data_IF_145496553165
#
_entry.id   IF_145496553165
#
_cell.length_a   1.000
_cell.length_b   1.000
_cell.length_c   1.000
_cell.angle_alpha   90.00
_cell.angle_beta   90.00
_cell.angle_gamma   90.00
#
_symmetry.space_group_name_H-M   'P 1'
#
loop_
_entity.id
_entity.type
_entity.pdbx_description
1 polymer ?
#
# COMPACT_ATOMS: atom_id res chain seq x y z
N UNK A 1 12.56 -6.86 49.89
CA UNK A 1 13.25 -7.04 48.57
C UNK A 1 13.52 -5.86 47.23
N UNK A 2 15.20 -6.19 47.34
CA UNK A 2 16.08 -4.78 46.13
C UNK A 2 14.88 -4.60 45.06
N UNK A 3 14.23 -3.66 44.78
CA UNK A 3 14.21 -3.28 43.28
C UNK A 3 15.52 -2.58 43.05
N UNK A 4 16.52 -3.73 42.15
CA UNK A 4 17.68 -3.33 41.53
C UNK A 4 17.56 -2.48 40.26
N UNK A 5 17.89 -1.07 40.48
CA UNK A 5 17.96 -0.20 39.24
C UNK A 5 18.85 -0.61 37.96
N UNK A 6 17.91 -1.19 37.38
CA UNK A 6 18.78 -1.39 35.90
C UNK A 6 18.63 0.32 35.35
N UNK A 7 19.95 0.83 35.54
CA UNK A 7 20.55 2.26 35.07
C UNK A 7 20.41 1.77 33.33
N UNK A 8 19.93 2.75 32.92
CA UNK A 8 19.70 2.68 31.30
C UNK A 8 21.02 3.86 31.17
N UNK A 9 21.85 3.74 30.15
CA UNK A 9 22.84 5.02 30.28
C UNK A 9 22.29 6.10 29.69
N UNK A 10 22.70 7.41 30.29
CA UNK A 10 21.97 8.60 30.00
C UNK A 10 23.00 8.82 29.10
N UNK A 11 22.25 8.92 28.21
CA UNK A 11 23.16 9.56 26.15
C UNK A 11 23.62 10.82 26.81
N UNK A 12 25.10 10.92 27.10
CA UNK A 12 26.07 12.37 27.22
C UNK A 12 25.53 13.28 25.95
N UNK A 13 24.92 14.55 25.30
CA UNK A 13 24.81 15.04 24.60
C UNK A 13 26.05 15.99 24.59
N UNK A 14 27.10 15.53 23.85
CA UNK A 14 27.63 16.09 23.92
C UNK A 14 29.57 15.13 23.49
N UNK A 15 28.89 13.99 22.92
CA UNK A 15 29.87 13.31 22.46
C UNK A 15 30.13 13.63 20.76
N UNK A 16 31.55 13.59 20.39
CA UNK A 16 31.57 13.84 18.80
C UNK A 16 31.12 12.28 17.94
N UNK A 17 30.18 13.09 17.17
CA UNK A 17 29.87 12.45 15.84
C UNK A 17 31.06 11.56 15.19
N UNK A 18 31.41 10.57 15.22
CA UNK A 18 32.54 9.46 14.37
C UNK A 18 31.88 9.10 13.60
N UNK A 19 31.97 9.67 12.44
CA UNK A 19 31.81 9.87 10.92
C UNK A 19 32.80 8.60 10.93
N UNK A 20 31.94 7.55 10.15
CA UNK A 20 32.54 6.03 10.29
C UNK A 20 32.51 6.33 8.16
N UNK A 21 33.70 6.49 7.99
CA UNK A 21 34.70 6.65 6.56
C UNK A 21 35.77 5.92 6.54
N UNK A 22 35.98 5.20 5.60
CA UNK A 22 37.24 5.05 5.46
C UNK A 22 37.68 5.95 4.78
N UNK A 23 39.13 6.69 5.26
CA UNK A 23 40.24 7.05 4.68
C UNK A 23 40.63 7.31 3.42
N UNK A 24 39.81 7.93 2.33
CA UNK A 24 40.42 8.01 0.71
C UNK A 24 41.77 9.52 1.27
N UNK A 25 43.06 9.53 1.71
CA UNK A 25 43.83 10.24 1.12
C UNK A 25 43.53 11.08 0.29
N UNK A 26 42.73 12.50 1.24
CA UNK A 26 42.62 13.57 0.47
C UNK A 26 43.58 14.69 0.44
N UNK A 27 44.22 14.27 -0.67
CA UNK A 27 45.96 15.23 -0.89
C UNK A 27 45.45 16.65 -0.07
N UNK A 28 46.59 16.94 0.83
CA UNK A 28 46.23 18.22 1.26
C UNK A 28 46.29 19.58 0.51
N UNK A 29 44.68 19.46 0.49
CA UNK A 29 44.60 20.70 0.10
C UNK A 29 44.71 21.88 1.27
N UNK A 30 45.34 23.36 1.39
CA UNK A 30 46.00 24.32 1.78
C UNK A 30 44.49 24.44 3.13
N UNK A 31 44.80 24.70 4.36
CA UNK A 31 44.44 25.12 5.20
C UNK A 31 43.40 26.91 5.26
N UNK A 32 42.82 26.82 4.44
CA UNK A 32 41.89 28.02 4.01
C UNK A 32 40.13 28.53 4.46
N UNK A 33 39.28 27.13 5.15
CA UNK A 33 38.24 27.60 5.15
C UNK A 33 37.34 26.92 6.28
N UNK A 34 37.01 27.23 7.14
CA UNK A 34 36.60 26.44 8.54
C UNK A 34 35.08 26.24 8.09
N UNK A 35 34.46 26.87 7.05
CA UNK A 35 32.94 26.73 7.14
C UNK A 35 32.80 26.03 5.26
N UNK A 36 32.36 25.41 5.02
CA UNK A 36 31.30 25.10 3.37
C UNK A 36 30.72 26.70 3.16
N UNK A 37 31.43 27.10 2.23
CA UNK A 37 30.71 28.76 1.28
C UNK A 37 29.85 28.19 0.02
N UNK A 38 29.61 26.81 -0.02
CA UNK A 38 29.37 26.76 -1.48
C UNK A 38 27.99 26.73 -1.31
N UNK A 39 27.14 27.41 -2.38
CA UNK A 39 25.79 27.57 -2.51
C UNK A 39 24.96 26.25 -2.04
N UNK A 40 24.76 25.19 -2.44
CA UNK A 40 24.93 23.86 -1.65
C UNK A 40 24.93 23.82 -0.23
N UNK A 41 26.03 23.99 0.38
CA UNK A 41 26.21 24.11 1.67
C UNK A 41 25.08 24.96 2.67
N UNK A 42 25.27 26.52 1.89
CA UNK A 42 24.67 27.31 2.39
C UNK A 42 22.83 26.89 2.12
N UNK A 43 22.38 26.55 1.42
CA UNK A 43 21.04 26.47 1.02
C UNK A 43 20.62 25.05 1.80
N UNK A 44 21.82 23.92 2.18
CA UNK A 44 21.20 22.63 3.12
C UNK A 44 21.22 23.36 4.63
N UNK A 45 22.11 24.27 4.80
CA UNK A 45 22.05 24.81 6.39
C UNK A 45 21.01 26.27 6.75
N UNK A 46 20.54 26.39 5.67
CA UNK A 46 19.71 27.67 5.72
C UNK A 46 18.37 26.71 5.69
N UNK A 47 17.85 25.66 5.01
CA UNK A 47 16.89 24.54 5.30
C UNK A 47 16.75 23.96 6.82
N UNK A 48 17.85 23.55 7.12
CA UNK A 48 18.17 23.18 8.34
C UNK A 48 17.71 23.93 9.51
N UNK A 49 17.97 25.01 9.75
CA UNK A 49 18.05 26.18 10.46
C UNK A 49 16.93 26.64 10.69
N UNK A 50 15.81 26.69 9.69
CA UNK A 50 14.57 26.97 9.57
C UNK A 50 13.29 25.89 10.41
N UNK A 51 13.78 24.58 9.98
CA UNK A 51 13.20 24.03 10.44
C UNK A 51 13.34 23.53 11.95
N UNK A 52 14.70 23.83 12.40
CA UNK A 52 14.50 23.55 14.17
C UNK A 52 13.84 24.71 14.94
N UNK A 53 13.32 24.32 16.06
CA UNK A 53 12.80 25.33 17.24
C UNK A 53 13.97 25.13 18.53
N UNK A 54 15.07 26.01 18.51
CA UNK A 54 15.97 26.44 19.79
C UNK A 54 15.32 26.85 20.94
N UNK A 55 14.11 26.67 21.21
CA UNK A 55 13.57 27.04 22.63
C UNK A 55 13.36 25.11 23.18
N UNK A 56 13.55 24.56 22.05
CA UNK A 56 13.48 22.91 23.11
C UNK A 56 14.88 22.50 23.25
N UNK A 57 15.06 21.98 24.75
CA UNK A 57 16.15 20.94 24.57
C UNK A 57 16.32 19.83 24.21
N UNK A 58 17.57 19.93 23.07
CA UNK A 58 17.30 18.55 22.23
C UNK A 58 17.73 17.38 23.33
N UNK A 59 18.30 17.43 24.34
CA UNK A 59 18.53 16.32 24.87
C UNK A 59 17.67 16.02 25.76
N UNK A 60 16.36 16.52 25.79
CA UNK A 60 15.03 16.61 26.27
C UNK A 60 13.85 16.06 25.30
N UNK A 61 13.74 17.16 24.24
CA UNK A 61 12.97 16.78 23.01
C UNK A 61 13.57 16.98 22.08
N UNK A 62 14.16 16.11 21.62
CA UNK A 62 14.52 16.40 19.98
C UNK A 62 13.98 16.71 18.93
N UNK A 63 12.85 15.99 19.39
CA UNK A 63 11.85 16.19 17.65
C UNK A 63 11.38 17.70 17.72
N UNK A 64 10.96 18.37 18.64
CA UNK A 64 11.04 19.65 19.25
C UNK A 64 11.78 20.60 18.42
N UNK A 65 12.96 20.33 18.94
CA UNK A 65 14.65 20.74 18.78
C UNK A 65 14.35 20.62 17.45
N UNK A 66 14.34 19.69 16.71
CA UNK A 66 14.71 19.70 14.98
C UNK A 66 13.50 19.88 13.76
N UNK A 67 12.33 19.50 14.47
CA UNK A 67 11.09 19.92 13.99
C UNK A 67 10.50 20.97 14.24
N UNK A 68 10.37 21.39 15.28
CA UNK A 68 9.16 22.90 15.62
C UNK A 68 9.28 23.65 15.15
N UNK A 69 9.96 24.21 14.48
CA UNK A 69 10.39 25.34 12.94
C UNK A 69 8.75 24.65 12.49
N UNK A 70 9.40 23.86 11.59
CA UNK A 70 8.67 23.30 10.49
C UNK A 70 7.13 22.79 10.56
N UNK A 71 7.06 22.56 12.10
CA UNK A 71 5.08 22.25 12.61
C UNK A 71 4.43 23.55 12.64
N UNK A 72 5.56 24.66 12.84
CA UNK A 72 4.91 25.79 12.80
C UNK A 72 4.19 26.50 11.81
N UNK A 73 5.24 26.20 10.65
CA UNK A 73 5.11 26.33 8.96
C UNK A 73 3.88 26.17 8.37
N UNK A 74 4.05 24.50 8.14
CA UNK A 74 3.32 23.18 7.65
C UNK A 74 1.77 22.84 8.59
N UNK A 75 0.92 23.69 8.47
CA UNK A 75 -0.13 23.10 9.11
C UNK A 75 -0.63 21.87 7.96
N UNK A 76 -1.35 21.12 8.57
CA UNK A 76 -1.81 19.95 7.48
C UNK A 76 -2.87 20.93 6.79
N UNK A 77 -3.30 20.28 5.23
CA UNK A 77 -3.36 20.77 4.17
C UNK A 77 -4.97 20.02 4.43
N UNK A 78 -5.98 21.08 4.02
CA UNK A 78 -7.52 20.83 4.14
C UNK A 78 -7.82 19.22 3.59
N UNK A 79 -7.33 19.30 2.42
CA UNK A 79 -7.24 17.74 1.21
C UNK A 79 -6.50 16.46 2.24
N UNK A 80 -6.01 16.31 3.14
CA UNK A 80 -5.05 15.48 3.62
C UNK A 80 -5.18 14.97 5.08
N UNK A 81 -5.13 13.83 5.95
CA UNK A 81 -5.14 13.89 7.20
C UNK A 81 -3.85 13.67 7.60
N UNK A 82 -3.02 14.00 7.01
CA UNK A 82 -1.45 14.00 7.82
C UNK A 82 -0.58 15.33 6.73
N UNK A 83 0.53 14.99 6.98
CA UNK A 83 1.78 16.19 6.48
C UNK A 83 2.64 16.08 7.02
N UNK A 84 3.82 16.03 6.07
CA UNK A 84 4.99 15.07 6.84
C UNK A 84 6.45 15.59 5.76
N UNK A 85 7.45 15.21 5.63
CA UNK A 85 8.74 14.99 4.97
C UNK A 85 8.33 14.44 3.55
N UNK A 86 7.23 13.20 3.89
CA UNK A 86 6.74 12.24 2.71
C UNK A 86 5.81 12.37 1.84
N UNK A 87 4.72 13.27 2.53
CA UNK A 87 3.38 13.81 1.55
C UNK A 87 4.18 15.28 0.56
N UNK A 88 5.23 15.77 1.23
CA UNK A 88 5.62 17.36 0.43
C UNK A 88 6.45 16.42 -0.44
N UNK A 89 7.14 15.53 -0.43
CA UNK A 89 8.31 15.20 -1.30
C UNK A 89 7.76 14.30 -2.57
N UNK A 90 6.30 13.59 -2.18
CA UNK A 90 5.52 12.77 -2.93
C UNK A 90 4.99 13.68 -3.98
N UNK A 91 4.05 15.39 -3.08
CA UNK A 91 3.67 16.20 -4.15
C UNK A 91 4.76 17.06 -4.89
N UNK A 92 5.61 17.21 -4.65
CA UNK A 92 7.10 17.69 -5.78
C UNK A 92 7.07 16.61 -6.61
N UNK A 93 6.87 15.28 -6.42
CA UNK A 93 7.40 14.18 -7.56
C UNK A 93 5.57 14.51 -8.42
N UNK A 94 5.02 14.11 -7.90
CA UNK A 94 3.32 14.12 -8.60
C UNK A 94 3.43 16.08 -9.35
N UNK A 95 4.06 16.69 -8.66
CA UNK A 95 4.18 18.39 -9.72
C UNK A 95 4.90 17.94 -10.97
N UNK A 96 6.00 17.61 -10.76
CA UNK A 96 7.13 17.11 -12.34
C UNK A 96 6.24 15.85 -13.19
N UNK A 97 5.52 15.19 -12.57
CA UNK A 97 4.84 13.57 -13.01
C UNK A 97 3.91 14.71 -14.12
N UNK A 98 3.08 15.27 -13.70
CA UNK A 98 1.80 16.26 -14.50
C UNK A 98 2.85 16.96 -15.47
N UNK A 99 3.28 17.64 -15.36
CA UNK A 99 4.08 18.65 -16.15
C UNK A 99 4.60 17.56 -17.72
N UNK A 100 5.06 16.42 -17.13
CA UNK A 100 5.60 15.56 -18.45
C UNK A 100 4.05 14.53 -18.91
N UNK A 101 2.96 14.44 -17.96
CA UNK A 101 2.18 13.70 -18.22
C UNK A 101 1.30 14.99 -19.04
N UNK A 102 1.12 16.39 -19.00
CA UNK A 102 0.48 17.45 -20.06
C UNK A 102 0.72 17.81 -20.87
N UNK A 103 2.39 17.29 -21.18
CA UNK A 103 3.12 17.57 -22.70
C UNK A 103 2.35 16.92 -23.57
N UNK A 104 2.90 17.41 -24.90
CA UNK A 104 2.54 17.35 -25.88
C UNK A 104 3.01 15.73 -26.33
N UNK A 105 1.97 14.59 -26.98
CA UNK A 105 2.90 13.35 -27.36
C UNK A 105 3.57 13.56 -28.56
N UNK A 106 4.97 12.80 -28.43
CA UNK A 106 5.98 13.36 -29.48
C UNK A 106 5.46 11.74 -30.45
N UNK A 107 5.65 11.73 -31.68
CA UNK A 107 5.16 10.87 -32.60
C UNK A 107 5.83 9.49 -32.53
N UNK A 108 7.36 9.60 -31.85
CA UNK A 108 8.27 8.87 -31.88
C UNK A 108 8.24 7.71 -30.53
N UNK A 109 6.93 8.53 -29.40
CA UNK A 109 7.02 8.48 -28.25
C UNK A 109 6.68 6.46 -28.25
N UNK A 110 7.55 6.02 -26.69
CA UNK A 110 6.75 4.62 -27.06
C UNK A 110 5.07 4.58 -26.67
N UNK A 111 4.63 3.45 -27.40
CA UNK A 111 3.39 3.04 -26.75
C UNK A 111 2.78 3.31 -25.31
N UNK A 112 3.41 2.50 -24.72
CA UNK A 112 3.13 2.62 -23.05
C UNK A 112 3.71 4.37 -22.65
N UNK A 113 3.94 5.36 -23.03
CA UNK A 113 4.14 6.46 -22.21
C UNK A 113 2.65 7.28 -23.07
N UNK A 114 2.36 7.14 -24.43
CA UNK A 114 1.87 7.31 -24.86
C UNK A 114 0.19 7.24 -24.18
N UNK A 115 0.20 5.57 -23.75
CA UNK A 115 -1.04 5.40 -23.12
C UNK A 115 -1.06 5.77 -21.95
N UNK A 116 -0.10 5.90 -20.89
CA UNK A 116 -0.11 6.98 -19.52
C UNK A 116 -0.45 8.44 -20.03
N UNK A 117 -0.63 8.83 -21.25
CA UNK A 117 -0.32 10.18 -21.28
C UNK A 117 -2.41 10.09 -21.31
N UNK A 118 -2.91 9.13 -22.57
CA UNK A 118 -4.03 9.45 -22.83
C UNK A 118 -4.80 9.25 -21.95
N UNK A 119 -4.27 8.25 -20.76
CA UNK A 119 -4.81 7.88 -19.16
C UNK A 119 -5.16 9.32 -18.47
N UNK A 120 -4.13 9.80 -18.25
CA UNK A 120 -3.81 11.21 -17.91
C UNK A 120 -5.26 12.55 -18.38
N UNK A 121 -5.18 12.48 -19.50
CA UNK A 121 -5.91 13.10 -20.38
C UNK A 121 -7.57 12.45 -20.40
N UNK A 122 -7.79 11.63 -19.94
CA UNK A 122 -8.93 10.85 -19.86
C UNK A 122 -9.50 11.23 -18.50
N UNK A 123 -8.50 11.06 -17.24
CA UNK A 123 -9.06 11.53 -16.38
C UNK A 123 -9.37 12.84 -15.33
N UNK A 124 -8.83 13.94 -16.47
CA UNK A 124 -8.97 14.85 -16.74
C UNK A 124 -10.02 15.67 -16.93
N UNK A 125 -10.77 15.06 -17.78
CA UNK A 125 -11.82 15.60 -18.45
C UNK A 125 -13.08 15.31 -17.38
N UNK A 126 -13.67 16.54 -16.58
CA UNK A 126 -14.43 16.47 -16.09
C UNK A 126 -16.26 16.86 -16.65
N UNK A 127 -15.96 17.31 -17.76
CA UNK A 127 -16.86 17.46 -18.59
C UNK A 127 -18.02 16.04 -19.47
N UNK A 128 -17.20 15.21 -19.37
CA UNK A 128 -17.57 13.81 -19.74
C UNK A 128 -18.03 13.02 -18.55
N UNK A 129 -17.11 13.44 -18.03
CA UNK A 129 -17.50 12.68 -16.39
C UNK A 129 -18.85 12.98 -15.79
N UNK A 130 -19.10 14.37 -15.80
CA UNK A 130 -20.28 14.68 -15.26
C UNK A 130 -21.49 14.05 -16.03
N UNK A 131 -20.92 14.62 -17.43
CA UNK A 131 -22.15 13.77 -18.77
C UNK A 131 -22.25 12.77 -17.64
N UNK A 132 -21.33 11.39 -18.08
CA UNK A 132 -21.32 9.72 -17.82
C UNK A 132 -22.13 9.91 -16.70
N UNK A 133 -21.74 10.67 -15.33
CA UNK A 133 -22.11 10.08 -14.16
C UNK A 133 -21.98 9.45 -13.55
N UNK A 134 -23.88 8.31 -13.39
CA UNK A 134 -23.35 7.18 -12.28
C UNK A 134 -23.61 6.01 -13.53
N UNK A 135 -24.15 6.43 -15.38
CA UNK A 135 -24.38 5.11 -15.84
C UNK A 135 -23.36 3.99 -16.23
N UNK A 136 -21.92 4.69 -16.16
CA UNK A 136 -21.11 3.06 -15.92
C UNK A 136 -20.87 2.45 -14.91
N UNK A 137 -21.06 2.69 -13.61
CA UNK A 137 -21.59 2.38 -12.37
C UNK A 137 -22.84 1.26 -12.72
N UNK A 138 -23.79 2.09 -12.77
CA UNK A 138 -25.42 1.29 -13.37
C UNK A 138 -25.72 0.32 -14.37
N UNK A 139 -24.40 0.63 -15.29
CA UNK A 139 -24.16 -0.76 -16.54
C UNK A 139 -23.89 -1.34 -15.74
N UNK A 140 -23.03 -1.69 -14.81
CA UNK A 140 -21.88 -2.64 -14.10
C UNK A 140 -22.79 -3.59 -13.09
N UNK A 141 -24.03 -2.77 -12.11
CA UNK A 141 -24.89 -3.30 -11.44
C UNK A 141 -26.14 -3.69 -12.32
N UNK A 142 -26.48 -3.83 -13.34
CA UNK A 142 -27.18 -4.49 -14.18
C UNK A 142 -26.86 -6.08 -14.49
N UNK A 143 -25.68 -5.99 -14.21
CA UNK A 143 -25.41 -7.31 -14.73
C UNK A 143 -25.64 -8.22 -13.79
N UNK A 144 -26.04 -9.45 -13.83
CA UNK A 144 -26.61 -10.68 -13.22
C UNK A 144 -25.77 -10.57 -11.56
N UNK A 145 -24.49 -11.28 -12.20
CA UNK A 145 -23.49 -11.05 -10.53
C UNK A 145 -23.18 -9.91 -10.25
N UNK A 146 -23.59 -8.53 -10.14
CA UNK A 146 -23.34 -7.30 -9.59
C UNK A 146 -24.89 -6.53 -9.13
N UNK A 147 -26.05 -6.96 -9.33
CA UNK A 147 -26.93 -7.04 -9.33
C UNK A 147 -26.86 -6.78 -7.37
N UNK A 148 -27.49 -5.39 -7.54
CA UNK A 148 -27.57 -4.85 -6.10
C UNK A 148 -28.86 -4.85 -5.45
N UNK A 149 -29.18 -6.00 -4.12
CA UNK A 149 -30.05 -5.49 -3.74
C UNK A 149 -31.29 -4.63 -2.93
N UNK A 150 -30.44 -3.76 -2.65
CA UNK A 150 -30.92 -2.23 -2.08
C UNK A 150 -31.51 -1.55 -3.35
N UNK A 151 -31.52 -1.33 -4.17
CA UNK A 151 -31.96 -0.80 -5.43
C UNK A 151 -33.18 -1.17 -5.88
N UNK A 152 -33.79 -2.39 -5.67
CA UNK A 152 -35.33 -2.94 -5.35
C UNK A 152 -35.40 -3.04 -6.88
N UNK A 153 -36.89 -2.37 -7.47
CA UNK A 153 -36.76 -2.50 -9.14
C UNK A 153 -36.46 -0.86 -9.54
N UNK A 154 -35.84 0.30 -8.94
CA UNK A 154 -35.01 0.93 -9.33
C UNK A 154 -34.79 1.17 -11.07
N UNK A 155 -34.19 0.12 -11.44
CA UNK A 155 -33.59 0.20 -12.88
C UNK A 155 -34.61 -0.49 -14.28
N UNK A 156 -35.47 -0.96 -13.51
CA UNK A 156 -36.32 -1.73 -14.58
C UNK A 156 -37.13 -2.55 -14.03
N UNK A 157 -38.30 -3.10 -14.28
CA UNK A 157 -38.70 -4.14 -14.73
C UNK A 157 -37.65 -5.71 -14.96
N UNK A 158 -37.20 -5.24 -15.66
CA UNK A 158 -35.82 -6.32 -15.75
C UNK A 158 -35.01 -6.72 -14.70
N UNK A 159 -35.08 -5.42 -13.72
CA UNK A 159 -34.01 -5.76 -12.76
C UNK A 159 -34.42 -5.98 -11.39
N UNK A 160 -34.42 -7.75 -11.33
CA UNK A 160 -35.00 -8.07 -10.39
C UNK A 160 -33.99 -9.07 -9.80
N UNK A 161 -33.48 -8.68 -8.65
CA UNK A 161 -32.13 -9.56 -7.68
C UNK A 161 -33.40 -10.25 -6.84
N UNK A 162 -32.56 -12.01 -7.20
CA UNK A 162 -33.67 -12.80 -6.11
C UNK A 162 -31.92 -13.80 -5.45
N UNK A 163 -32.77 -14.28 -4.16
CA UNK A 163 -31.69 -15.01 -3.33
C UNK A 163 -31.44 -16.04 -3.78
N UNK A 164 -32.18 -17.05 -4.99
CA UNK A 164 -32.19 -18.48 -5.32
C UNK A 164 -31.36 -18.52 -6.77
N UNK A 165 -31.41 -16.82 -7.33
CA UNK A 165 -30.47 -17.06 -8.92
C UNK A 165 -29.34 -16.26 -8.08
N UNK A 166 -28.67 -15.38 -7.20
CA UNK A 166 -27.67 -15.06 -6.89
C UNK A 166 -26.60 -16.34 -6.13
N UNK A 167 -25.37 -16.18 -6.36
CA UNK A 167 -24.68 -17.05 -6.39
C UNK A 167 -23.33 -16.63 -6.25
N UNK A 168 -22.74 -16.18 -4.47
CA UNK A 168 -21.53 -15.29 -4.29
C UNK A 168 -20.37 -15.63 -4.27
N UNK A 169 -20.11 -17.57 -4.52
CA UNK A 169 -19.09 -17.58 -5.72
C UNK A 169 -18.77 -16.73 -6.42
N UNK A 170 -19.63 -17.01 -7.99
CA UNK A 170 -19.43 -16.55 -8.88
C UNK A 170 -19.47 -14.84 -9.15
N UNK A 171 -20.32 -14.11 -8.18
CA UNK A 171 -19.80 -12.36 -7.47
C UNK A 171 -18.69 -12.32 -7.53
N UNK A 172 -17.91 -13.17 -6.48
CA UNK A 172 -16.84 -12.80 -5.84
C UNK A 172 -15.17 -13.00 -7.07
N UNK A 173 -15.86 -13.57 -7.54
CA UNK A 173 -14.63 -14.27 -8.85
C UNK A 173 -14.80 -13.62 -9.65
N UNK A 174 -16.39 -12.84 -10.26
CA UNK A 174 -16.59 -11.61 -10.89
C UNK A 174 -15.74 -10.47 -10.64
N UNK A 175 -16.07 -10.18 -9.82
CA UNK A 175 -15.15 -8.72 -8.93
C UNK A 175 -13.97 -8.61 -8.90
N UNK A 176 -13.17 -10.44 -9.00
CA UNK A 176 -12.15 -10.59 -9.07
C UNK A 176 -11.11 -10.59 -10.36
N UNK A 177 -12.14 -10.69 -11.23
CA UNK A 177 -11.94 -10.57 -12.63
C UNK A 177 -11.64 -9.33 -13.45
N UNK A 178 -13.20 -8.96 -13.00
CA UNK A 178 -13.21 -7.68 -13.62
C UNK A 178 -12.75 -6.54 -13.66
N UNK A 179 -11.93 -6.39 -11.96
CA UNK A 179 -12.85 -5.48 -11.56
C UNK A 179 -11.25 -5.18 -10.50
N UNK A 180 -9.92 -6.52 -10.09
CA UNK A 180 -8.94 -6.81 -9.35
C UNK A 180 -9.22 -6.40 -8.12
N UNK A 181 -10.46 -6.31 -7.42
CA UNK A 181 -10.99 -5.78 -6.13
C UNK A 181 -11.35 -7.79 -5.47
N UNK A 182 -11.03 -7.27 -3.99
CA UNK A 182 -11.18 -8.73 -3.44
C UNK A 182 -12.26 -8.00 -2.51
N UNK A 183 -13.06 -9.28 -1.96
CA UNK A 183 -14.15 -8.70 -1.08
C UNK A 183 -14.33 -9.99 -0.32
N UNK A 184 -14.38 -10.03 1.35
CA UNK A 184 -14.23 -11.07 1.97
C UNK A 184 -13.41 -12.47 1.54
N UNK A 185 -12.71 -12.76 0.30
CA UNK A 185 -12.12 -13.64 0.95
C UNK A 185 -10.69 -12.59 -0.46
N UNK A 186 -9.64 -12.61 0.00
CA UNK A 186 -8.52 -12.14 -1.12
C UNK A 186 -7.72 -13.28 -1.73
N UNK A 187 -7.36 -13.26 -2.87
CA UNK A 187 -6.69 -14.33 -3.71
C UNK A 187 -5.71 -13.30 -4.70
N UNK A 188 -4.43 -13.77 -4.14
CA UNK A 188 -3.40 -13.47 -4.95
C UNK A 188 -2.06 -14.54 -5.55
N UNK A 189 -1.74 -14.37 -6.09
CA UNK A 189 -0.22 -15.30 -6.87
C UNK A 189 0.88 -14.27 -5.89
N UNK A 190 2.07 -14.96 -5.16
CA UNK A 190 3.42 -14.51 -5.01
C UNK A 190 3.92 -15.46 -4.93
N UNK A 191 5.78 -15.31 -4.57
CA UNK A 191 6.96 -16.06 -3.88
C UNK A 191 6.26 -16.99 -2.98
N UNK A 192 6.43 -18.31 -2.93
CA UNK A 192 6.28 -19.37 -1.91
C UNK A 192 7.20 -18.83 -0.70
N UNK A 193 6.90 -18.74 0.75
CA UNK A 193 7.79 -18.19 1.71
C UNK A 193 8.79 -18.94 1.89
N UNK A 194 8.80 -20.05 1.67
CA UNK A 194 9.32 -21.34 1.66
C UNK A 194 9.97 -21.50 0.57
N UNK A 195 9.92 -21.31 -0.30
CA UNK A 195 10.39 -21.02 -1.76
C UNK A 195 10.25 -20.11 -2.79
N UNK A 196 11.39 -19.68 -2.17
CA UNK A 196 10.89 -17.56 -3.35
C UNK A 196 11.52 -18.31 -4.87
N UNK A 197 12.16 -19.25 -5.30
CA UNK A 197 11.97 -19.74 -6.86
C UNK A 197 10.42 -20.03 -7.41
N UNK A 198 9.33 -20.42 -6.45
CA UNK A 198 8.30 -20.88 -7.34
C UNK A 198 7.30 -19.66 -6.53
N UNK A 199 6.50 -19.14 -7.51
CA UNK A 199 4.52 -18.71 -7.31
C UNK A 199 3.98 -19.50 -6.88
N UNK A 200 3.16 -19.32 -5.91
CA UNK A 200 1.86 -19.98 -5.22
C UNK A 200 0.78 -19.20 -4.86
N UNK A 201 -0.57 -19.56 -5.35
CA UNK A 201 -1.68 -19.26 -4.84
C UNK A 201 -1.90 -18.65 -3.17
N UNK A 202 -2.48 -17.92 -3.16
CA UNK A 202 -1.99 -17.54 -1.25
C UNK A 202 -4.02 -16.84 -1.13
N UNK A 203 -3.98 -17.31 -0.32
CA UNK A 203 -5.81 -17.25 0.36
C UNK A 203 -5.68 -16.28 1.36
N UNK A 204 -6.13 -14.95 1.63
CA UNK A 204 -6.12 -14.39 2.56
C UNK A 204 -7.34 -13.85 3.03
N UNK A 205 -7.48 -12.81 3.78
CA UNK A 205 -8.41 -11.78 4.62
C UNK A 205 -8.66 -10.90 3.83
N UNK A 206 -9.78 -10.21 3.53
CA UNK A 206 -9.43 -9.55 2.20
C UNK A 206 -9.74 -8.13 3.33
N UNK A 207 -9.60 -6.68 2.75
CA UNK A 207 -9.68 -5.55 3.47
C UNK A 207 -10.82 -5.32 4.10
N UNK A 208 -10.84 -4.36 4.97
CA UNK A 208 -12.38 -4.15 5.61
C UNK A 208 -12.78 -2.44 5.10
N UNK A 209 -13.63 -1.37 4.93
CA UNK A 209 -14.31 -0.21 4.60
C UNK A 209 -13.11 1.11 5.32
N UNK A 210 -13.58 0.68 6.83
CA UNK A 210 -12.83 1.48 7.80
C UNK A 210 -11.56 1.04 7.73
N UNK A 211 -10.29 1.53 8.07
CA UNK A 211 -9.12 1.60 8.41
C UNK A 211 -8.39 0.92 8.81
N UNK A 212 -9.11 0.73 10.33
CA UNK A 212 -8.56 -0.06 10.79
C UNK A 212 -9.47 -1.36 11.45
N UNK A 213 -9.33 -2.62 11.58
CA UNK A 213 -9.99 -3.61 12.81
C UNK A 213 -10.83 -2.66 13.72
N UNK A 214 -9.52 -1.75 14.58
CA UNK A 214 -10.48 -1.07 15.80
C UNK A 214 -11.53 0.16 15.45
N UNK A 215 -11.75 0.90 14.56
CA UNK A 215 -13.08 1.16 13.96
C UNK A 215 -14.51 0.03 14.17
N UNK A 216 -14.27 -1.01 13.74
CA UNK A 216 -15.37 -2.00 14.58
C UNK A 216 -15.45 -2.52 15.18
N UNK A 217 -14.58 -2.47 16.65
CA UNK A 217 -14.76 -2.81 17.61
C UNK A 217 -15.12 -2.51 19.13
N UNK A 218 -15.34 -1.01 18.80
CA UNK A 218 -16.10 -0.22 20.11
C UNK A 218 -17.47 -0.36 20.49
N UNK A 219 -18.49 -0.74 19.19
CA UNK A 219 -19.51 -1.21 19.85
C UNK A 219 -20.45 -2.68 19.30
N UNK A 220 -19.68 -3.72 19.16
CA UNK A 220 -20.34 -4.73 18.23
C UNK A 220 -19.79 -6.33 17.93
N UNK A 221 -20.10 -7.39 18.59
CA UNK A 221 -19.19 -8.79 18.85
C UNK A 221 -18.97 -9.73 17.65
N UNK A 222 -19.03 -8.67 16.17
CA UNK A 222 -18.95 -9.68 14.92
C UNK A 222 -17.77 -9.91 14.06
N UNK A 223 -17.09 -8.91 14.10
CA UNK A 223 -15.86 -8.32 13.13
C UNK A 223 -14.75 -8.85 14.27
N UNK A 224 -14.96 -8.31 15.62
CA UNK A 224 -13.61 -8.54 16.59
C UNK A 224 -13.46 -10.40 16.23
N UNK A 225 -14.50 -11.14 16.36
CA UNK A 225 -14.25 -12.68 15.97
C UNK A 225 -13.71 -13.36 15.19
N UNK A 226 -14.00 -12.54 14.20
CA UNK A 226 -13.23 -12.89 12.82
C UNK A 226 -12.17 -12.44 12.85
N UNK A 227 -11.38 -11.15 12.35
CA UNK A 227 -10.53 -11.15 11.93
C UNK A 227 -9.31 -11.28 12.59
N UNK A 228 -8.12 -11.66 12.28
CA UNK A 228 -6.49 -12.16 12.69
C UNK A 228 -5.96 -10.62 13.18
N UNK A 229 -5.57 -10.66 14.60
CA UNK A 229 -5.06 -9.94 15.17
C UNK A 229 -3.63 -9.63 14.91
N UNK A 230 -3.36 -8.61 14.90
CA UNK A 230 -1.99 -8.12 14.16
C UNK A 230 -1.26 -9.07 15.21
N UNK A 231 -0.33 -8.92 15.99
CA UNK A 231 0.12 -10.12 17.00
C UNK A 231 0.43 -11.17 15.99
N UNK A 232 -0.65 -11.79 15.79
CA UNK A 232 -0.75 -12.85 15.47
C UNK A 232 0.02 -12.95 12.98
N UNK A 233 -0.42 -12.17 13.05
CA UNK A 233 0.27 -11.79 11.69
C UNK A 233 1.82 -11.78 11.35
N UNK A 234 2.70 -13.15 11.80
CA UNK A 234 4.01 -13.67 11.34
C UNK A 234 3.86 -14.53 10.15
N UNK A 235 4.74 -14.42 9.43
CA UNK A 235 5.05 -15.22 8.42
C UNK A 235 5.01 -16.47 9.00
N UNK A 236 5.65 -17.13 9.94
CA UNK A 236 5.27 -18.53 10.35
C UNK A 236 3.67 -18.90 10.37
N UNK A 237 2.93 -18.37 11.32
CA UNK A 237 1.55 -18.26 11.71
C UNK A 237 0.96 -18.48 10.54
N UNK A 238 1.36 -17.54 9.42
CA UNK A 238 0.32 -17.17 8.33
C UNK A 238 0.91 -17.97 7.32
N UNK A 239 1.46 -19.04 7.41
CA UNK A 239 2.11 -20.35 6.13
C UNK A 239 1.40 -21.46 7.09
N UNK A 240 0.26 -21.93 6.41
CA UNK A 240 -0.59 -22.64 6.26
C UNK A 240 -0.60 -23.34 5.10
N UNK A 241 -0.18 -24.30 4.10
CA UNK A 241 0.42 -24.74 3.41
C UNK A 241 -0.92 -26.36 2.98
N UNK A 242 -1.76 -25.96 1.93
CA UNK A 242 -2.96 -26.95 1.75
C UNK A 242 -3.02 -27.06 0.80
N UNK A 243 -3.75 -28.34 -0.22
CA UNK A 243 -4.04 -28.76 -1.38
C UNK A 243 -5.71 -28.36 -1.28
N UNK A 244 -6.14 -27.58 -2.69
CA UNK A 244 -7.59 -27.53 -2.38
C UNK A 244 -7.90 -28.38 -2.03
N UNK A 245 -8.58 -29.80 -2.33
CA UNK A 245 -9.08 -30.80 -1.39
C UNK A 245 -8.83 -31.15 -0.05
N UNK A 246 -7.61 -30.58 0.46
CA UNK A 246 -7.71 -30.69 1.96
C UNK A 246 -8.13 -29.31 2.49
N UNK A 247 -8.25 -28.55 1.65
CA UNK A 247 -9.08 -27.19 2.26
C UNK A 247 -10.62 -27.40 2.18
N UNK A 248 -10.65 -28.24 0.99
CA UNK A 248 -12.56 -28.07 0.75
C UNK A 248 -12.59 -29.08 1.96
N UNK A 249 -12.01 -29.97 2.34
CA UNK A 249 -12.59 -31.29 3.68
C UNK A 249 -12.32 -30.55 5.28
N UNK A 250 -11.27 -29.33 5.32
CA UNK A 250 -11.30 -28.61 6.40
C UNK A 250 -12.35 -27.15 6.74
N UNK A 251 -12.92 -26.65 5.22
CA UNK A 251 -14.22 -26.05 4.96
C UNK A 251 -15.00 -25.83 4.50
N UNK A 252 -15.44 -27.17 4.18
CA UNK A 252 -16.66 -27.65 3.08
C UNK A 252 -17.70 -26.34 2.98
N UNK A 253 -17.73 -25.36 3.63
CA UNK A 253 -18.85 -24.23 3.73
C UNK A 253 -18.58 -23.46 1.89
N UNK A 254 -17.54 -23.14 1.35
CA UNK A 254 -17.31 -22.67 0.30
C UNK A 254 -16.52 -23.69 -0.92
N UNK A 255 -16.98 -23.35 -2.01
CA UNK A 255 -16.17 -24.50 -2.88
C UNK A 255 -15.25 -23.54 -3.66
N UNK A 256 -13.95 -24.35 -2.78
CA UNK A 256 -12.75 -23.57 -2.80
C UNK A 256 -12.27 -23.92 -4.33
N UNK A 257 -12.25 -24.62 -4.96
CA UNK A 257 -11.99 -25.41 -6.15
C UNK A 257 -12.58 -24.69 -7.96
N UNK A 258 -13.81 -24.62 -7.14
CA UNK A 258 -14.92 -23.88 -8.19
C UNK A 258 -14.32 -22.11 -8.40
N UNK A 259 -14.25 -21.73 -6.86
CA UNK A 259 -13.91 -20.20 -7.00
C UNK A 259 -12.23 -20.20 -7.34
N UNK A 260 -11.51 -20.84 -7.55
CA UNK A 260 -10.27 -20.46 -7.71
C UNK A 260 -10.10 -20.91 -9.26
N UNK A 261 -10.35 -21.74 -9.84
CA UNK A 261 -10.53 -21.90 -11.63
C UNK A 261 -11.45 -21.12 -12.14
N UNK A 262 -12.24 -20.40 -11.45
CA UNK A 262 -13.00 -19.37 -11.64
C UNK A 262 -12.33 -18.19 -11.99
N UNK A 263 -10.95 -17.47 -11.05
CA UNK A 263 -9.92 -16.99 -11.11
C UNK A 263 -8.89 -16.54 -11.68
N UNK A 264 -8.49 -17.81 -11.90
CA UNK A 264 -7.24 -18.46 -11.99
C UNK A 264 -7.09 -19.04 -13.79
N UNK A 265 -8.02 -19.52 -14.14
CA UNK A 265 -8.05 -20.52 -15.46
C UNK A 265 -8.84 -19.08 -16.15
N UNK A 266 -8.53 -18.90 -17.76
CA UNK A 266 -8.41 -18.08 -18.23
C UNK A 266 -8.39 -18.62 -19.90
N UNK A 267 -9.35 -18.32 -20.62
CA UNK A 267 -10.09 -18.89 -21.87
C UNK A 267 -8.29 -18.55 -22.83
N UNK A 268 -7.56 -17.51 -22.48
CA UNK A 268 -6.19 -16.81 -22.93
C UNK A 268 -5.01 -17.69 -22.69
N UNK A 269 -5.48 -18.35 -21.98
CA UNK A 269 -4.44 -19.76 -21.42
C UNK A 269 -4.87 -21.06 -20.89
N UNK A 270 -5.64 -21.07 -21.78
CA UNK A 270 -6.33 -22.91 -21.49
C UNK A 270 -5.30 -24.26 -21.02
N UNK A 271 -4.19 -23.95 -20.90
CA UNK A 271 -3.11 -25.29 -20.91
C UNK A 271 -3.39 -24.96 -19.10
N UNK A 272 -3.21 -23.87 -18.71
CA UNK A 272 -3.63 -23.71 -17.25
C UNK A 272 -4.73 -24.16 -16.53
N UNK A 273 -4.66 -25.51 -16.19
CA UNK A 273 -6.18 -26.05 -15.82
C UNK A 273 -5.64 -25.94 -13.87
N UNK A 274 -6.38 -25.94 -12.78
CA UNK A 274 -6.03 -25.90 -11.60
C UNK A 274 -7.05 -27.64 -11.35
N UNK A 275 -6.02 -28.34 -10.89
CA UNK A 275 -6.98 -29.51 -9.95
C UNK A 275 -6.46 -29.46 -8.41
N UNK A 276 -7.27 -30.22 -7.88
CA UNK A 276 -7.98 -30.44 -7.00
C UNK A 276 -6.72 -30.81 -5.53
N UNK A 277 -5.23 -31.03 -6.51
CA UNK A 277 -4.24 -31.02 -6.09
C UNK A 277 -3.57 -30.05 -5.89
N UNK A 278 -3.92 -28.95 -6.25
CA UNK A 278 -3.11 -27.21 -6.38
C UNK A 278 -2.67 -27.28 -5.04
N UNK A 279 -1.15 -26.87 -4.61
CA UNK A 279 -1.01 -26.14 -3.63
C UNK A 279 -1.49 -24.94 -3.63
N UNK A 280 -2.02 -24.43 -2.39
CA UNK A 280 -2.52 -23.24 -2.19
C UNK A 280 -1.62 -22.84 -0.12
N UNK A 281 -1.05 -21.66 -0.26
CA UNK A 281 -1.12 -20.96 0.93
C UNK A 281 -2.39 -20.47 1.33
N UNK A 282 -2.88 -20.92 2.67
CA UNK A 282 -4.32 -20.36 3.34
C UNK A 282 -3.52 -19.77 4.59
N UNK A 283 -3.43 -17.98 4.35
CA UNK A 283 -2.92 -17.00 5.28
C UNK A 283 -3.47 -17.17 6.79
N UNK A 284 -5.20 -17.04 6.43
CA UNK A 284 -6.03 -16.88 7.81
C UNK A 284 -7.32 -17.73 7.46
N UNK A 285 -6.55 -19.38 8.37
CA UNK A 285 -7.69 -20.71 8.01
C UNK A 285 -9.20 -20.43 8.87
N UNK A 286 -8.42 -19.77 10.37
CA UNK A 286 -9.60 -19.75 11.28
C UNK A 286 -10.72 -18.47 11.10
N UNK A 287 -9.73 -17.50 10.44
CA UNK A 287 -10.97 -16.38 9.46
C UNK A 287 -11.73 -17.15 8.61
N UNK A 288 -11.36 -18.18 7.85
CA UNK A 288 -12.37 -18.49 6.65
C UNK A 288 -13.61 -19.72 7.74
N UNK A 289 -13.13 -19.77 8.45
CA UNK A 289 -13.96 -20.73 9.11
C UNK A 289 -15.32 -19.91 9.83
N UNK A 290 -14.79 -19.29 10.68
CA UNK A 290 -15.77 -18.34 11.31
C UNK A 290 -16.51 -17.34 9.88
N UNK A 291 -15.81 -16.88 8.88
CA UNK A 291 -16.83 -16.45 7.98
C UNK A 291 -17.63 -16.69 7.14
N UNK A 292 -17.34 -18.10 6.70
CA UNK A 292 -18.36 -19.13 6.42
C UNK A 292 -19.42 -19.51 7.00
N UNK A 293 -19.00 -20.02 8.48
CA UNK A 293 -19.97 -19.76 9.59
C UNK A 293 -21.02 -18.45 9.56
N UNK A 294 -20.54 -17.15 9.63
CA UNK A 294 -21.26 -15.93 9.63
C UNK A 294 -21.87 -16.14 8.29
N UNK A 295 -21.39 -16.33 7.28
CA UNK A 295 -22.22 -15.65 5.86
C UNK A 295 -23.56 -16.98 5.73
N UNK A 296 -23.37 -17.80 6.34
CA UNK A 296 -24.43 -19.07 5.99
C UNK A 296 -25.64 -19.17 7.51
N UNK A 297 -25.48 -18.17 8.14
CA UNK A 297 -26.51 -18.07 9.37
C UNK A 297 -26.88 -16.43 8.76
N UNK A 298 -25.99 -15.79 7.72
CA UNK A 298 -26.74 -14.24 7.42
C UNK A 298 -27.45 -14.47 6.54
N UNK A 299 -28.79 -13.33 6.51
CA UNK A 299 -29.70 -13.65 5.50
C UNK A 299 -28.90 -13.11 4.13
N UNK A 300 -29.15 -14.06 2.67
CA UNK A 300 -28.13 -13.96 1.54
C UNK A 300 -28.80 -12.29 1.27
N UNK A 301 -29.71 -11.21 1.08
CA UNK A 301 -29.87 -10.18 0.66
C UNK A 301 -28.50 -9.13 1.81
N UNK A 302 -28.93 -9.43 2.78
CA UNK A 302 -27.76 -8.69 3.36
C UNK A 302 -26.51 -9.05 3.09
N UNK A 303 -25.81 -10.38 2.53
CA UNK A 303 -24.57 -10.50 2.32
C UNK A 303 -24.65 -9.82 0.81
N UNK A 304 -25.52 -10.18 -0.20
CA UNK A 304 -25.35 -9.57 -1.36
C UNK A 304 -25.06 -7.79 -1.34
N UNK A 305 -26.25 -7.23 -0.17
CA UNK A 305 -25.86 -5.41 -0.14
C UNK A 305 -24.46 -5.47 0.76
N UNK A 306 -23.69 -6.56 1.72
CA UNK A 306 -22.40 -6.17 1.85
C UNK A 306 -21.98 -5.83 0.94
N UNK A 307 -21.95 -7.34 -0.29
CA UNK A 307 -20.82 -7.27 -0.92
C UNK A 307 -20.55 -6.62 -1.99
N UNK A 308 -22.29 -5.83 -2.74
CA UNK A 308 -21.97 -4.67 -3.51
C UNK A 308 -21.56 -3.44 -3.32
N UNK A 309 -21.83 -2.99 -1.89
CA UNK A 309 -21.67 -1.96 -1.44
C UNK A 309 -20.36 -2.14 -1.06
N UNK A 310 -19.59 -2.95 -0.82
CA UNK A 310 -17.92 -3.06 -0.79
C UNK A 310 -17.37 -2.77 -2.73
N UNK A 311 -18.04 -3.34 -3.68
CA UNK A 311 -17.84 -2.85 -5.06
C UNK A 311 -17.95 -1.43 -4.97
N UNK A 312 -19.41 -0.76 -4.76
CA UNK A 312 -19.85 0.22 -4.84
C UNK A 312 -18.73 1.50 -4.92
N UNK A 313 -18.20 1.71 -3.20
CA UNK A 313 -17.65 2.26 -2.25
C UNK A 313 -16.45 2.27 -3.16
N UNK A 314 -15.43 1.18 -3.76
CA UNK A 314 -14.63 1.12 -4.04
C UNK A 314 -14.45 2.24 -5.59
N UNK A 315 -15.48 2.10 -6.28
CA UNK A 315 -15.23 3.30 -7.19
C UNK A 315 -16.48 4.61 -7.11
N UNK A 316 -16.66 4.65 -6.33
CA UNK A 316 -17.32 6.37 -5.77
C UNK A 316 -16.05 7.66 -6.11
N UNK A 317 -15.10 7.21 -5.50
CA UNK A 317 -14.22 8.24 -6.26
C UNK A 317 -13.58 8.78 -7.67
N UNK A 318 -14.27 7.20 -8.82
CA UNK A 318 -14.04 7.72 -10.12
C UNK A 318 -15.66 7.77 -10.63
N UNK A 319 -16.36 8.50 -10.09
CA UNK A 319 -17.95 8.93 -10.60
C UNK A 319 -17.55 10.25 -10.52
N UNK A 320 -18.82 11.17 -10.93
CA UNK A 320 -19.18 12.84 -11.00
C UNK A 320 -18.84 13.21 -9.91
N UNK A 321 -18.91 14.60 -9.64
CA UNK A 321 -18.99 15.20 -8.47
C UNK A 321 -19.99 15.23 -7.31
N UNK A 322 -21.11 14.80 -7.47
CA UNK A 322 -22.34 14.73 -6.61
C UNK A 322 -21.86 13.40 -5.49
N UNK A 323 -20.93 12.39 -5.84
CA UNK A 323 -20.68 11.06 -5.56
C UNK A 323 -19.60 11.29 -4.67
N UNK A 324 -18.45 12.39 -5.59
CA UNK A 324 -17.07 12.79 -4.43
C UNK A 324 -17.68 13.71 -3.51
N UNK A 325 -18.83 14.36 -3.54
CA UNK A 325 -19.55 15.24 -2.08
C UNK A 325 -19.55 14.14 -1.06
N UNK A 326 -19.98 13.03 -1.82
CA UNK A 326 -20.65 12.17 -0.52
C UNK A 326 -19.38 11.47 0.12
N UNK A 327 -18.59 11.29 -0.80
CA UNK A 327 -17.30 10.60 -0.08
C UNK A 327 -16.77 11.82 0.77
N UNK A 328 -16.68 12.94 0.31
CA UNK A 328 -15.95 13.62 1.27
C UNK A 328 -16.86 14.42 2.77
N UNK A 329 -18.29 13.70 2.99
CA UNK A 329 -18.63 13.72 3.90
C UNK A 329 -17.85 12.53 4.87
N UNK A 330 -18.21 11.62 4.23
CA UNK A 330 -17.81 10.60 4.75
C UNK A 330 -15.77 10.87 5.67
N UNK A 331 -15.53 11.11 4.27
CA UNK A 331 -13.58 11.54 4.81
C UNK A 331 -13.61 12.79 5.94
N UNK A 332 -14.33 13.52 5.93
CA UNK A 332 -13.91 14.25 6.98
C UNK A 332 -14.51 13.75 8.61
N UNK A 333 -15.49 12.57 8.77
CA UNK A 333 -15.54 11.80 9.45
C UNK A 333 -14.04 10.87 9.96
N UNK A 334 -13.37 10.33 8.90
CA UNK A 334 -13.17 9.40 9.05
C UNK A 334 -11.28 9.28 8.99
N UNK A 335 -10.95 10.86 8.25
CA UNK A 335 -9.36 11.02 8.01
C UNK A 335 -9.45 12.29 8.95
N UNK A 336 -11.10 13.15 8.78
CA UNK A 336 -10.47 14.73 9.22
C UNK A 336 -10.42 15.67 8.02
N UNK A 337 -10.33 15.35 6.77
CA UNK A 337 -10.16 15.79 5.91
C UNK A 337 -11.57 16.60 5.30
N UNK A 338 -11.15 18.10 5.06
CA UNK A 338 -12.33 19.22 5.06
C UNK A 338 -12.69 19.39 3.55
N UNK A 339 -11.58 18.94 2.54
CA UNK A 339 -11.78 19.57 0.62
C UNK A 339 -11.30 18.14 0.09
N UNK A 340 -11.50 18.24 -1.55
CA UNK A 340 -11.41 17.21 -2.24
C UNK A 340 -9.99 17.73 -2.55
N UNK A 341 -8.87 16.33 -3.12
CA UNK A 341 -8.02 16.63 -3.84
C UNK A 341 -7.58 17.02 -4.65
N UNK A 342 -7.07 17.77 -5.57
CA UNK A 342 -7.25 18.17 -6.88
C UNK A 342 -7.18 17.34 -7.90
N UNK A 343 -7.67 17.36 -8.93
CA UNK A 343 -8.41 16.91 -9.92
C UNK A 343 -6.87 16.47 -10.76
N UNK A 344 -6.10 17.08 -11.34
CA UNK A 344 -4.55 16.51 -11.23
C UNK A 344 -4.11 16.09 -10.47
N UNK A 345 -3.99 16.02 -9.58
CA UNK A 345 -3.25 15.46 -8.44
C UNK A 345 -3.47 13.44 -8.54
N UNK A 346 -5.25 13.33 -8.21
CA UNK A 346 -5.57 12.41 -8.37
C UNK A 346 -5.28 12.00 -9.29
N UNK A 347 -4.99 12.35 -10.70
CA UNK A 347 -5.32 11.83 -12.05
C UNK A 347 -3.56 11.51 -12.55
N UNK A 348 -2.91 11.62 -11.67
CA UNK A 348 -1.01 11.37 -11.70
C UNK A 348 -1.27 10.60 -10.94
N UNK A 349 -2.01 10.17 -9.38
CA UNK A 349 -1.73 8.90 -8.86
C UNK A 349 -2.20 8.01 -9.50
N UNK A 350 -3.69 8.21 -9.85
CA UNK A 350 -4.49 7.04 -10.84
C UNK A 350 -3.59 6.64 -12.09
N UNK A 351 -2.98 7.46 -12.74
CA UNK A 351 -1.71 7.19 -13.71
C UNK A 351 -0.49 6.46 -13.49
N UNK A 352 -0.09 6.64 -12.43
CA UNK A 352 1.23 6.14 -11.94
C UNK A 352 0.95 4.72 -11.66
N UNK A 353 -0.09 4.37 -10.36
CA UNK A 353 -0.80 3.23 -10.05
C UNK A 353 -1.06 1.71 -10.67
N UNK A 354 -1.24 2.89 -11.97
CA UNK A 354 -1.95 1.80 -13.26
C UNK A 354 -0.93 1.05 -14.19
N UNK A 355 -0.01 2.21 -14.53
CA UNK A 355 1.17 1.99 -15.47
C UNK A 355 2.14 2.62 -15.10
N UNK A 356 2.53 1.79 -13.79
CA UNK A 356 3.92 2.53 -13.18
C UNK A 356 5.52 2.23 -13.34
N UNK A 357 5.30 1.66 -14.97
CA UNK A 357 6.99 1.20 -15.20
C UNK A 357 6.88 2.61 -16.80
N UNK A 358 5.83 3.10 -17.27
CA UNK A 358 5.70 4.01 -18.20
C UNK A 358 5.85 5.23 -17.68
N UNK A 359 4.67 5.50 -16.45
CA UNK A 359 5.69 6.58 -15.65
C UNK A 359 6.90 6.59 -15.28
N UNK A 360 7.04 5.85 -14.42
CA UNK A 360 8.54 5.84 -13.75
C UNK A 360 9.82 5.93 -15.06
N UNK A 361 9.60 5.30 -16.08
CA UNK A 361 10.52 5.78 -17.46
C UNK A 361 10.44 7.21 -17.44
N UNK A 362 9.30 7.56 -17.74
CA UNK A 362 9.08 9.25 -18.27
C UNK A 362 9.47 10.23 -17.52
N UNK A 363 9.53 9.74 -16.00
CA UNK A 363 10.26 10.29 -14.81
C UNK A 363 11.52 10.09 -14.66
N UNK A 364 12.34 8.98 -14.76
CA UNK A 364 13.55 9.07 -14.82
C UNK A 364 14.31 9.40 -16.19
N UNK A 365 14.19 9.34 -17.24
CA UNK A 365 14.49 9.95 -18.11
C UNK A 365 14.74 11.21 -17.93
N UNK A 366 13.79 11.89 -17.58
CA UNK A 366 13.97 13.71 -17.36
C UNK A 366 14.83 14.03 -16.20
N UNK A 367 14.62 13.21 -14.75
CA UNK A 367 14.48 13.84 -13.82
C UNK A 367 15.79 13.36 -12.74
N UNK A 368 16.44 12.29 -13.33
CA UNK A 368 17.58 11.01 -12.76
C UNK A 368 18.06 11.18 -13.43
N UNK A 369 19.54 11.58 -12.44
CA UNK A 369 20.98 11.43 -12.90
C UNK A 369 21.54 10.13 -13.20
N UNK A 370 22.34 9.47 -13.36
CA UNK A 370 22.92 8.52 -13.51
C UNK A 370 23.88 8.14 -12.11
N UNK A 371 25.03 9.93 -12.65
CA UNK A 371 25.92 9.57 -11.54
C UNK A 371 24.93 9.41 -9.66
N UNK A 372 24.02 9.38 -9.15
CA UNK A 372 23.19 9.77 -8.42
C UNK A 372 23.45 8.21 -7.79
N UNK A 373 22.72 7.47 -8.96
CA UNK A 373 23.17 5.84 -8.55
C UNK A 373 24.30 4.96 -8.45
N UNK A 374 25.52 6.02 -8.56
CA UNK A 374 26.63 5.04 -7.79
C UNK A 374 27.03 5.68 -6.35
N UNK A 375 26.27 7.07 -6.32
CA UNK A 375 26.61 7.38 -5.07
C UNK A 375 25.87 6.70 -3.80
N UNK A 376 24.65 6.57 -4.06
CA UNK A 376 23.65 5.53 -3.58
C UNK A 376 24.08 4.31 -3.44
N UNK A 377 25.03 3.20 -4.53
CA UNK A 377 25.31 2.14 -4.60
C UNK A 377 26.71 2.46 -3.36
N UNK A 378 27.06 3.44 -3.24
CA UNK A 378 28.08 3.36 -2.05
C UNK A 378 27.45 3.54 -0.65
N UNK A 379 26.98 4.33 -0.67
CA UNK A 379 26.23 4.55 0.51
C UNK A 379 25.39 3.52 1.45
N UNK A 380 24.82 2.30 0.12
CA UNK A 380 23.87 1.50 0.54
C UNK A 380 25.10 0.22 1.21
N UNK A 381 26.15 -0.02 0.51
CA UNK A 381 27.42 -0.45 0.14
C UNK A 381 28.44 -0.14 1.80
N UNK A 382 28.37 0.81 2.28
CA UNK A 382 28.55 1.55 3.77
C UNK A 382 27.73 1.53 4.86
N UNK A 383 26.40 1.57 4.95
CA UNK A 383 25.55 1.01 5.64
C UNK A 383 25.58 -0.62 6.04
N UNK A 384 25.93 -1.68 5.03
CA UNK A 384 25.38 -2.67 4.90
C UNK A 384 27.18 -2.85 6.00
N UNK A 385 28.37 -2.27 5.35
CA UNK A 385 29.69 -2.60 6.56
C UNK A 385 29.54 -2.09 7.26
N UNK A 386 28.77 -0.96 8.08
CA UNK A 386 28.49 -1.02 9.07
C UNK A 386 27.41 -1.72 10.10
N UNK A 387 26.63 -2.52 9.46
CA UNK A 387 26.18 -3.67 10.58
C UNK A 387 26.22 -4.69 10.34
N UNK A 388 27.57 -5.01 8.95
CA UNK A 388 28.31 -6.19 9.51
C UNK A 388 29.14 -5.97 10.80
N UNK A 389 29.71 -5.19 11.09
CA UNK A 389 30.73 -4.46 11.73
C UNK A 389 30.18 -4.60 13.24
N UNK A 390 28.86 -4.01 13.04
CA UNK A 390 27.80 -3.89 14.69
C UNK A 390 27.61 -5.74 14.98
N UNK A 391 27.70 -6.09 14.00
CA UNK A 391 27.21 -7.77 14.50
C UNK A 391 28.09 -8.15 14.86
N UNK A 392 29.45 -8.22 14.12
CA UNK A 392 31.01 -8.63 14.81
C UNK A 392 31.42 -8.54 16.14
N UNK A 393 31.50 -7.06 16.19
CA UNK A 393 31.82 -6.17 17.26
C UNK A 393 31.22 -5.87 18.55
N UNK A 394 30.13 -5.81 18.37
CA UNK A 394 29.50 -4.78 19.26
C UNK A 394 28.21 -5.64 20.04
N UNK A 395 27.33 -6.31 19.13
CA UNK A 395 26.31 -7.55 19.10
C UNK A 395 27.17 -8.56 20.75
N UNK A 396 26.57 -8.53 21.48
CA UNK A 396 27.17 -9.34 22.91
C UNK A 396 25.60 -10.22 22.82
N UNK A 397 24.14 -10.30 22.78
CA UNK A 397 23.37 -10.93 22.49
C UNK A 397 22.92 -11.97 22.07
N UNK A 398 23.37 -12.21 20.81
CA UNK A 398 23.81 -13.41 19.55
C UNK A 398 24.71 -14.30 19.64
N UNK A 399 24.54 -15.42 19.95
CA UNK A 399 25.54 -16.31 19.61
C UNK A 399 26.29 -16.14 18.42
N UNK A 400 27.42 -17.06 18.32
CA UNK A 400 28.12 -17.39 17.16
C UNK A 400 27.65 -18.26 15.71
N UNK A 401 26.70 -19.04 16.19
CA UNK A 401 26.01 -19.73 14.97
C UNK A 401 25.13 -18.62 14.08
N UNK A 402 24.13 -17.84 15.07
CA UNK A 402 23.49 -16.91 14.05
C UNK A 402 24.02 -15.55 14.17
N UNK A 403 25.10 -15.18 14.30
CA UNK A 403 25.23 -14.33 14.14
C UNK A 403 26.22 -14.32 12.28
N UNK A 404 27.24 -15.91 12.25
CA UNK A 404 27.42 -16.12 10.87
C UNK A 404 26.59 -15.83 9.96
N UNK A 405 25.10 -16.78 10.43
CA UNK A 405 23.88 -16.52 9.15
C UNK A 405 23.44 -15.12 9.10
N UNK A 406 23.60 -14.11 9.82
CA UNK A 406 22.98 -12.72 9.68
C UNK A 406 24.24 -12.43 8.87
N UNK A 407 25.54 -12.56 8.84
CA UNK A 407 26.11 -11.41 8.46
C UNK A 407 26.80 -12.56 6.61
N UNK A 408 26.33 -13.96 6.85
CA UNK A 408 25.81 -13.87 5.01
C UNK A 408 24.29 -13.85 4.67
N UNK A 409 24.03 -13.47 5.31
CA UNK A 409 22.51 -13.06 5.25
C UNK A 409 22.41 -11.78 3.93
N UNK A 410 23.14 -10.65 4.93
CA UNK A 410 23.44 -9.42 5.16
C UNK A 410 24.82 -9.22 3.77
N UNK A 411 25.41 -10.08 3.52
CA UNK A 411 26.09 -10.51 2.31
C UNK A 411 25.69 -10.81 0.84
N UNK A 412 24.15 -11.29 0.99
CA UNK A 412 23.28 -11.72 -0.35
C UNK A 412 22.60 -10.55 -0.97
N UNK A 413 22.22 -9.17 -0.44
CA UNK A 413 21.69 -8.72 -0.67
C UNK A 413 22.38 -7.85 -1.96
N UNK A 414 23.59 -7.91 -2.94
CA UNK A 414 24.02 -7.34 -3.69
C UNK A 414 22.82 -7.28 -4.82
#
# INVERSE_FOLDING_TARGET
MHVQNLGFPVMHCGSEIRLWGKRKEFSRKSHQEEFCLTPECIEAAGSILSKMDRSFNPCEDFYGFSCGGWLKENPIPEDSSSYGVYPWLRQHVDIRLKELLEAPSDPNELEAVTKAKILYRSCMNETILEQVDAKPMLKTLKQPEFRWPVLGDGLGADYQWSAGQWSLLKTLAEIRNQHSKSVLLRLYVSPDDKNSSTYIIKLDQASLSLLSREDYITNTSSAQAILIPYENRTSENMYNRYTLSRLQRSIPQFDWLGYVKAVVESEAEPARSISSSEPVIVRAPQYFKELFKLINATDPRTVANYVQWRTVFSRITTLSRRFLYRYLDYARVTTGTTSLTPRWDKCVNYVENSLVYATGRLFVDTHFQEDKKHMMEELIQGVRRAFIDILEKENDWMDLPTKKRAIEKAGRHS
#
